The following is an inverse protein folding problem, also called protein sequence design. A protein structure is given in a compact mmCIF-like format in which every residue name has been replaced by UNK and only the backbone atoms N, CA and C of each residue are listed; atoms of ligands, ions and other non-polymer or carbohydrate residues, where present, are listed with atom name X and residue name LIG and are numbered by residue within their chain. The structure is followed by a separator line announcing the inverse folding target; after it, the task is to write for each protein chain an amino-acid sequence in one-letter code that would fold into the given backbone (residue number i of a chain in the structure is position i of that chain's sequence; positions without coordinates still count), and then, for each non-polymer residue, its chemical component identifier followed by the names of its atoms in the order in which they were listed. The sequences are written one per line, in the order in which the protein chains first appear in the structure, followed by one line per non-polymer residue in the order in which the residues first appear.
data_IF_026128214684
#
_entry.id   IF_026128214684
#
_cell.length_a   1.000
_cell.length_b   1.000
_cell.length_c   1.000
_cell.angle_alpha   90.00
_cell.angle_beta   90.00
_cell.angle_gamma   90.00
#
_symmetry.space_group_name_H-M   'P 1'
#
loop_
_entity.id
_entity.type
_entity.pdbx_description
1 polymer ?
#
# COMPACT_ATOMS: atom_id res chain seq x y z
N UNK A 1 30.13 32.54 99.49
CA UNK A 1 29.43 31.90 99.38
C UNK A 1 28.21 32.23 100.34
N UNK A 2 26.30 31.99 100.27
CA UNK A 2 25.22 32.17 100.89
C UNK A 2 24.63 33.50 100.48
N UNK A 3 23.39 33.16 99.80
CA UNK A 3 22.57 34.19 99.45
C UNK A 3 21.89 34.67 100.86
N UNK A 4 20.65 35.45 100.90
CA UNK A 4 19.67 35.62 100.62
C UNK A 4 19.14 36.75 99.75
N UNK A 5 17.94 36.74 98.90
CA UNK A 5 16.61 36.48 98.87
C UNK A 5 15.74 38.21 99.57
N UNK A 6 14.84 39.00 98.59
CA UNK A 6 14.07 39.25 99.25
C UNK A 6 13.11 40.40 98.29
N UNK A 7 12.29 40.06 97.01
CA UNK A 7 10.69 39.61 97.24
C UNK A 7 9.92 40.76 98.00
N UNK A 8 9.20 41.28 97.03
CA UNK A 8 8.03 41.91 97.32
C UNK A 8 7.72 43.33 97.31
N UNK A 9 6.24 43.89 96.74
CA UNK A 9 5.19 43.12 96.40
C UNK A 9 4.34 44.64 96.56
N UNK A 10 3.36 45.19 95.62
CA UNK A 10 2.23 45.95 95.45
C UNK A 10 2.09 47.48 95.52
N UNK A 11 1.75 47.84 94.49
CA UNK A 11 0.33 48.85 94.34
C UNK A 11 -0.24 49.25 92.80
N UNK A 12 -1.30 48.86 92.50
CA UNK A 12 -2.51 49.23 92.18
C UNK A 12 -2.97 50.56 91.76
N UNK A 13 -3.53 50.78 90.71
CA UNK A 13 -4.67 51.95 90.37
C UNK A 13 -4.80 52.36 89.08
N UNK A 14 -5.56 51.28 88.22
CA UNK A 14 -7.07 52.17 87.74
C UNK A 14 -6.39 53.09 86.50
N UNK A 15 -7.12 53.09 85.44
CA UNK A 15 -7.48 53.23 84.67
C UNK A 15 -8.24 52.76 83.52
N UNK A 16 -10.10 52.60 83.66
CA UNK A 16 -11.16 52.11 82.44
C UNK A 16 -10.94 53.34 81.61
N UNK A 17 -11.03 52.37 80.30
CA UNK A 17 -11.67 53.63 79.36
C UNK A 17 -10.65 54.64 78.35
N UNK A 18 -10.52 53.89 77.25
CA UNK A 18 -10.28 54.43 75.88
C UNK A 18 -10.16 53.45 74.47
N UNK A 19 -11.37 53.71 74.22
CA UNK A 19 -11.34 53.66 72.15
C UNK A 19 -10.99 51.95 72.07
N UNK A 20 -12.15 51.66 71.84
CA UNK A 20 -12.90 50.10 70.42
C UNK A 20 -11.93 50.67 69.29
N UNK A 21 -10.91 50.12 68.81
CA UNK A 21 -10.22 50.00 66.99
C UNK A 21 -10.12 48.52 66.91
N UNK A 22 -11.19 48.26 66.52
CA UNK A 22 -11.44 46.88 65.72
C UNK A 22 -10.72 47.52 64.05
N UNK A 23 -9.67 47.09 64.28
CA UNK A 23 -8.91 47.16 63.23
C UNK A 23 -9.15 46.00 61.76
N UNK A 24 -10.11 46.00 61.31
CA UNK A 24 -10.55 45.57 59.91
C UNK A 24 -9.41 45.05 59.28
N UNK A 25 -8.97 44.45 59.64
CA UNK A 25 -7.41 44.21 58.71
C UNK A 25 -8.09 43.40 57.63
N UNK A 26 -8.52 43.95 56.66
CA UNK A 26 -8.86 43.35 55.14
C UNK A 26 -7.37 42.45 54.96
N UNK A 27 -7.72 40.76 54.55
CA UNK A 27 -6.72 40.08 53.99
C UNK A 27 -6.10 40.73 52.72
N UNK A 28 -5.02 40.58 52.92
CA UNK A 28 -4.42 41.01 51.14
C UNK A 28 -5.16 40.26 50.12
N UNK A 29 -5.96 41.16 49.53
CA UNK A 29 -6.61 39.89 48.02
C UNK A 29 -5.24 38.79 47.71
N UNK A 30 -5.58 37.35 47.38
CA UNK A 30 -5.25 36.65 47.19
C UNK A 30 -4.34 36.93 45.93
N UNK A 31 -2.91 36.65 46.10
CA UNK A 31 -2.32 37.08 44.93
C UNK A 31 -2.97 36.46 43.35
N UNK A 32 -2.96 37.24 42.20
CA UNK A 32 -3.81 36.71 41.10
C UNK A 32 -3.40 35.55 40.55
N UNK A 33 -4.36 34.44 40.96
CA UNK A 33 -4.16 33.49 40.37
C UNK A 33 -2.84 33.05 39.52
N UNK A 34 -2.00 32.63 39.09
CA UNK A 34 -0.65 32.86 37.99
C UNK A 34 -1.55 32.33 36.84
N UNK A 35 -2.10 33.09 35.58
CA UNK A 35 -2.86 33.03 34.49
C UNK A 35 -2.19 31.79 33.79
N UNK A 36 -3.23 30.57 33.58
CA UNK A 36 -2.41 29.48 33.11
C UNK A 36 -1.60 29.80 31.72
N UNK A 37 -0.63 30.00 31.22
CA UNK A 37 0.23 29.98 30.12
C UNK A 37 -1.13 29.51 29.07
N UNK A 38 -0.92 29.80 28.26
CA UNK A 38 -1.80 29.84 26.86
C UNK A 38 -1.20 28.60 26.48
N UNK A 39 -1.96 27.73 26.29
CA UNK A 39 -1.36 26.52 25.37
C UNK A 39 -1.02 26.64 24.28
N UNK A 40 0.47 25.62 24.43
CA UNK A 40 1.29 25.98 22.79
C UNK A 40 -0.12 25.57 21.93
N UNK A 41 0.43 26.73 21.17
CA UNK A 41 -0.02 26.77 19.29
C UNK A 41 1.20 26.36 18.29
N UNK A 42 0.58 25.13 17.68
CA UNK A 42 1.63 24.06 16.93
C UNK A 42 0.71 24.85 15.33
N UNK A 43 1.57 25.09 14.18
CA UNK A 43 1.08 25.19 12.84
C UNK A 43 1.14 23.57 12.65
N UNK A 44 -0.11 23.33 11.89
CA UNK A 44 -0.27 22.23 10.62
C UNK A 44 0.73 22.24 9.83
N UNK A 45 1.67 21.30 9.72
CA UNK A 45 2.56 21.05 9.01
C UNK A 45 2.09 20.50 7.79
N UNK A 46 2.83 20.75 6.35
CA UNK A 46 2.16 20.19 5.69
C UNK A 46 2.01 18.67 5.24
N UNK A 47 1.49 18.23 4.86
CA UNK A 47 0.71 17.06 4.12
C UNK A 47 1.81 15.83 3.79
N UNK A 48 1.62 15.00 3.90
CA UNK A 48 2.97 13.95 2.93
C UNK A 48 2.24 13.87 1.96
N UNK A 49 3.42 13.81 1.05
CA UNK A 49 3.06 13.56 -0.29
C UNK A 49 3.95 12.20 -0.81
N UNK A 50 3.18 11.37 -1.84
CA UNK A 50 3.68 10.45 -2.54
C UNK A 50 5.18 10.42 -2.92
N UNK A 51 6.15 9.33 -2.31
CA UNK A 51 7.69 9.25 -3.28
C UNK A 51 7.62 9.40 -4.79
N UNK A 52 8.54 10.09 -5.17
CA UNK A 52 8.75 10.13 -6.89
C UNK A 52 7.79 10.66 -7.74
N UNK A 53 6.82 11.18 -7.51
CA UNK A 53 5.43 11.42 -8.07
C UNK A 53 4.85 10.55 -8.16
N UNK A 54 4.42 9.58 -6.91
CA UNK A 54 3.69 8.27 -7.54
C UNK A 54 2.04 8.62 -7.48
N UNK A 55 1.15 8.10 -7.37
CA UNK A 55 0.13 8.27 -7.52
C UNK A 55 -0.74 8.20 -5.90
N UNK A 56 -1.58 9.29 -5.77
CA UNK A 56 -2.06 8.84 -4.23
C UNK A 56 -2.90 7.68 -3.91
N UNK A 57 -3.11 7.51 -4.56
CA UNK A 57 -4.07 5.92 -5.05
C UNK A 57 -3.41 4.70 -5.32
N UNK A 58 -2.17 4.52 -5.28
CA UNK A 58 -1.34 3.92 -5.61
C UNK A 58 -1.67 2.49 -5.33
N UNK A 59 -1.92 1.19 -5.76
CA UNK A 59 -1.77 -0.03 -5.32
C UNK A 59 -0.37 -0.76 -5.03
N UNK A 60 -0.10 -1.07 -3.85
CA UNK A 60 1.65 -1.29 -3.72
C UNK A 60 1.05 -3.12 -3.67
N UNK A 61 1.89 -3.91 -3.92
CA UNK A 61 2.16 -5.46 -3.41
C UNK A 61 2.32 -5.41 -2.14
N UNK A 62 1.64 -6.31 -1.41
CA UNK A 62 1.61 -6.36 -0.11
C UNK A 62 2.82 -7.41 0.74
N UNK A 63 3.34 -7.04 1.92
CA UNK A 63 4.37 -8.09 2.53
C UNK A 63 3.26 -9.16 2.93
N UNK A 64 3.34 -10.77 2.94
CA UNK A 64 3.54 -12.05 3.25
C UNK A 64 3.79 -12.05 3.88
N UNK A 65 2.91 -13.09 5.13
CA UNK A 65 3.46 -13.88 6.34
C UNK A 65 4.29 -14.22 6.61
N UNK A 66 5.00 -14.52 5.38
CA UNK A 66 6.70 -14.90 5.50
C UNK A 66 7.97 -13.76 5.15
N UNK A 67 6.95 -12.50 5.14
CA UNK A 67 8.05 -11.15 5.37
C UNK A 67 8.09 -11.09 3.97
N UNK A 68 7.79 -11.81 2.90
CA UNK A 68 8.10 -11.26 1.71
C UNK A 68 6.87 -10.51 0.58
N UNK A 69 7.72 -9.62 0.19
CA UNK A 69 6.75 -9.01 -1.06
C UNK A 69 6.12 -9.35 -1.99
N UNK A 70 4.88 -9.86 -2.31
CA UNK A 70 4.07 -10.38 -2.98
C UNK A 70 4.27 -9.63 -4.53
N UNK A 71 5.02 -9.93 -5.09
CA UNK A 71 5.55 -9.01 -6.18
C UNK A 71 5.08 -10.20 -7.06
N UNK A 72 5.76 -9.83 -8.83
CA UNK A 72 5.13 -10.34 -9.65
C UNK A 72 7.10 -11.82 -9.20
N UNK A 73 7.89 -11.30 -8.90
CA UNK A 73 8.82 -12.41 -8.36
C UNK A 73 8.92 -12.94 -7.30
N UNK A 74 7.69 -13.09 -6.26
CA UNK A 74 8.28 -13.55 -5.36
C UNK A 74 7.23 -15.77 -5.34
N UNK A 75 8.57 -16.13 -4.78
CA UNK A 75 8.31 -17.59 -5.14
C UNK A 75 8.10 -17.87 -6.25
N UNK A 76 9.25 -17.83 -7.22
CA UNK A 76 9.18 -18.17 -8.42
C UNK A 76 10.09 -19.10 -9.16
N UNK A 77 9.86 -20.16 -9.74
CA UNK A 77 11.07 -20.83 -10.29
C UNK A 77 12.13 -20.43 -10.84
N UNK A 78 13.21 -21.51 -10.67
CA UNK A 78 14.52 -20.95 -11.37
C UNK A 78 14.14 -20.76 -12.88
N UNK A 79 13.87 -21.40 -13.66
CA UNK A 79 13.20 -21.06 -14.82
C UNK A 79 12.63 -19.52 -15.23
N UNK A 80 11.26 -19.25 -14.38
CA UNK A 80 10.85 -17.83 -14.31
C UNK A 80 11.89 -17.10 -13.68
N UNK A 81 12.87 -17.14 -13.37
CA UNK A 81 13.63 -16.13 -12.62
C UNK A 81 14.59 -15.68 -14.09
N UNK A 82 15.13 -17.16 -14.47
CA UNK A 82 15.81 -16.57 -15.94
C UNK A 82 15.24 -15.32 -16.99
N UNK A 83 13.96 -15.96 -16.97
CA UNK A 83 13.25 -15.65 -18.14
C UNK A 83 12.32 -14.21 -17.70
N UNK A 84 12.23 -13.76 -16.53
CA UNK A 84 11.59 -12.77 -15.88
C UNK A 84 12.86 -11.68 -15.95
N UNK A 85 14.75 -12.56 -15.45
CA UNK A 85 15.86 -11.43 -15.79
C UNK A 85 15.94 -11.01 -16.94
N UNK A 86 15.79 -11.67 -18.06
CA UNK A 86 15.19 -11.05 -19.27
C UNK A 86 14.59 -10.26 -20.15
N UNK A 87 13.71 -10.57 -19.52
CA UNK A 87 12.01 -9.94 -19.44
C UNK A 87 12.88 -8.13 -19.21
N UNK A 88 13.41 -8.32 -17.74
CA UNK A 88 14.02 -6.78 -16.97
C UNK A 88 14.70 -5.88 -17.97
N UNK A 89 15.87 -6.72 -18.71
CA UNK A 89 16.88 -6.25 -19.18
C UNK A 89 16.08 -5.67 -21.06
N UNK A 90 15.46 -6.36 -21.60
CA UNK A 90 14.06 -6.03 -22.62
C UNK A 90 13.77 -4.70 -22.31
N UNK A 91 12.81 -4.59 -20.93
CA UNK A 91 12.24 -3.46 -20.85
C UNK A 91 13.16 -1.78 -20.41
N UNK A 92 14.53 -2.52 -20.30
CA UNK A 92 15.57 -1.81 -19.76
C UNK A 92 15.96 -0.95 -21.12
N UNK A 93 16.34 -1.57 -22.02
CA UNK A 93 16.85 -1.44 -23.14
C UNK A 93 15.74 -0.77 -24.11
N UNK A 94 14.36 -0.89 -23.49
CA UNK A 94 13.58 -0.09 -24.46
C UNK A 94 13.09 1.65 -23.86
N UNK A 95 13.10 1.56 -22.51
CA UNK A 95 12.67 2.66 -21.58
C UNK A 95 14.29 3.43 -21.43
N UNK A 96 15.05 2.84 -21.53
CA UNK A 96 16.06 3.83 -20.97
C UNK A 96 17.16 4.66 -22.06
N UNK A 97 16.46 5.34 -22.18
CA UNK A 97 17.02 6.18 -23.35
C UNK A 97 18.16 6.97 -23.57
N UNK A 98 18.25 7.35 -21.74
CA UNK A 98 19.29 8.30 -21.97
C UNK A 98 20.77 8.14 -22.27
N UNK A 99 21.25 9.02 -22.67
CA UNK A 99 22.68 8.96 -23.46
C UNK A 99 24.27 8.06 -22.32
N UNK A 100 23.65 8.44 -21.05
CA UNK A 100 24.16 7.78 -20.11
C UNK A 100 23.99 5.81 -20.03
N UNK A 101 22.60 5.46 -20.48
CA UNK A 101 22.40 4.16 -20.86
C UNK A 101 22.46 3.43 -22.09
N UNK A 102 23.50 3.85 -23.37
CA UNK A 102 23.50 3.76 -24.54
C UNK A 102 24.37 2.52 -24.59
N UNK A 103 25.00 1.64 -23.13
CA UNK A 103 25.31 0.02 -23.58
C UNK A 103 24.34 -0.44 -23.62
N UNK A 104 23.43 -0.12 -23.12
CA UNK A 104 22.07 -1.71 -22.44
C UNK A 104 21.57 -2.54 -24.06
N UNK A 105 21.39 -1.57 -25.17
CA UNK A 105 21.18 -1.92 -25.94
C UNK A 105 22.27 -3.17 -26.36
N UNK A 106 23.60 -2.74 -26.93
CA UNK A 106 24.32 -3.62 -27.31
C UNK A 106 24.55 -4.81 -26.21
N UNK A 107 24.95 -4.39 -24.35
CA UNK A 107 24.90 -5.55 -24.14
C UNK A 107 23.75 -6.68 -23.82
N UNK A 108 22.68 -6.33 -23.91
CA UNK A 108 21.42 -7.02 -24.10
C UNK A 108 21.52 -7.94 -25.53
N UNK A 109 21.73 -7.75 -26.44
CA UNK A 109 21.94 -7.75 -27.84
C UNK A 109 23.53 -9.34 -27.79
N UNK A 110 24.25 -8.73 -26.60
CA UNK A 110 24.93 -9.87 -26.41
C UNK A 110 24.47 -10.68 -25.70
N UNK A 111 23.82 -10.52 -24.63
CA UNK A 111 23.60 -11.62 -23.87
C UNK A 111 22.66 -12.71 -24.22
N UNK A 112 21.58 -11.82 -25.07
CA UNK A 112 20.63 -12.35 -25.83
C UNK A 112 21.66 -13.99 -27.02
N UNK A 113 22.47 -13.47 -27.40
CA UNK A 113 23.47 -14.23 -28.57
C UNK A 113 24.33 -14.82 -27.51
N UNK A 114 25.19 -14.90 -26.36
CA UNK A 114 25.49 -15.39 -25.32
C UNK A 114 24.71 -16.65 -24.69
N UNK A 115 23.49 -16.63 -24.55
CA UNK A 115 22.65 -17.43 -23.82
C UNK A 115 21.55 -17.84 -24.62
N UNK A 116 21.97 -17.89 -25.73
CA UNK A 116 20.56 -18.30 -26.61
C UNK A 116 19.91 -20.07 -26.78
N UNK A 117 20.93 -20.84 -26.03
CA UNK A 117 20.57 -22.13 -25.62
C UNK A 117 20.06 -22.28 -24.16
N UNK A 118 20.80 -21.81 -23.10
CA UNK A 118 19.77 -21.43 -21.78
C UNK A 118 18.73 -20.50 -21.93
N UNK A 119 18.64 -19.68 -22.46
CA UNK A 119 17.46 -18.82 -22.70
C UNK A 119 15.99 -19.99 -23.01
N UNK A 120 16.29 -21.01 -24.37
CA UNK A 120 15.69 -21.70 -24.71
C UNK A 120 15.00 -22.45 -23.69
N UNK A 121 15.83 -23.05 -23.48
CA UNK A 121 15.51 -24.36 -22.18
C UNK A 121 14.66 -23.79 -20.99
N UNK A 122 14.84 -22.44 -20.76
CA UNK A 122 13.83 -21.95 -19.40
C UNK A 122 12.82 -21.46 -19.58
N UNK A 123 12.46 -21.12 -21.22
CA UNK A 123 11.32 -20.57 -21.83
C UNK A 123 10.29 -21.81 -22.08
N UNK A 124 11.31 -23.13 -22.71
CA UNK A 124 10.13 -23.92 -22.51
C UNK A 124 10.17 -24.08 -20.87
N UNK A 125 10.73 -24.76 -19.97
CA UNK A 125 10.42 -24.38 -18.89
C UNK A 125 9.34 -24.30 -18.02
N UNK A 126 9.12 -22.60 -18.46
CA UNK A 126 8.50 -22.01 -18.05
C UNK A 126 6.94 -22.41 -18.69
N UNK A 127 7.18 -22.22 -20.03
CA UNK A 127 5.76 -23.14 -20.53
C UNK A 127 5.29 -23.86 -20.39
N UNK A 128 6.09 -24.82 -19.68
CA UNK A 128 5.82 -26.59 -19.62
C UNK A 128 5.13 -26.11 -17.93
N UNK A 129 5.52 -25.83 -16.74
CA UNK A 129 4.90 -25.50 -15.57
C UNK A 129 3.80 -24.48 -15.72
N UNK A 130 3.34 -23.70 -16.61
CA UNK A 130 2.02 -23.03 -17.11
C UNK A 130 1.27 -24.15 -17.82
N UNK A 131 1.54 -25.52 -18.76
CA UNK A 131 0.64 -26.24 -19.38
C UNK A 131 0.30 -27.23 -18.36
N UNK A 132 0.88 -27.36 -17.12
CA UNK A 132 1.04 -28.18 -15.97
C UNK A 132 -0.16 -27.62 -14.77
N UNK A 133 0.42 -26.38 -14.82
CA UNK A 133 -0.66 -25.94 -13.69
C UNK A 133 -2.26 -25.51 -14.03
N UNK A 134 -2.21 -25.24 -15.64
CA UNK A 134 -3.41 -24.19 -16.37
C UNK A 134 -4.05 -25.38 -17.78
N UNK A 135 -3.42 -26.48 -17.67
CA UNK A 135 -3.39 -27.35 -18.87
C UNK A 135 -3.76 -27.04 -20.48
N UNK A 136 -3.95 -27.65 -21.28
CA UNK A 136 -3.61 -27.75 -22.41
C UNK A 136 -3.99 -26.50 -23.77
N UNK A 137 -5.11 -26.33 -22.75
CA UNK A 137 -6.22 -25.20 -23.45
C UNK A 137 -6.71 -24.16 -22.58
N UNK A 138 -5.77 -23.90 -21.76
CA UNK A 138 -5.95 -22.49 -21.22
C UNK A 138 -4.50 -22.04 -20.81
N UNK A 139 -3.46 -22.62 -20.85
CA UNK A 139 -1.84 -22.62 -20.50
C UNK A 139 -1.66 -21.46 -20.98
N UNK A 140 -1.71 -20.74 -22.23
CA UNK A 140 -0.97 -19.93 -23.77
C UNK A 140 -1.98 -18.40 -22.62
N UNK A 141 -3.16 -18.36 -22.45
CA UNK A 141 -3.48 -16.77 -21.95
C UNK A 141 -3.23 -16.65 -20.90
N UNK A 142 -3.23 -17.85 -19.69
CA UNK A 142 -2.44 -17.41 -18.64
C UNK A 142 -0.63 -16.85 -18.51
N UNK A 143 0.03 -18.03 -19.36
CA UNK A 143 1.44 -17.42 -19.31
C UNK A 143 1.33 -16.31 -20.21
N UNK A 144 0.76 -15.70 -20.95
CA UNK A 144 0.65 -13.62 -21.83
C UNK A 144 0.50 -13.04 -20.53
N UNK A 145 -0.86 -13.53 -20.09
CA UNK A 145 -1.01 -12.44 -18.87
C UNK A 145 0.00 -12.45 -17.78
N UNK A 146 0.56 -13.48 -17.62
CA UNK A 146 2.05 -13.53 -16.76
C UNK A 146 3.39 -13.08 -16.88
N UNK A 147 3.25 -12.59 -18.46
CA UNK A 147 4.36 -12.38 -18.78
C UNK A 147 4.28 -10.59 -19.08
N UNK A 148 2.69 -9.89 -19.17
CA UNK A 148 2.08 -8.54 -19.63
C UNK A 148 2.51 -8.44 -17.90
N UNK A 149 2.32 -8.94 -16.59
CA UNK A 149 2.40 -8.19 -15.68
C UNK A 149 3.84 -8.31 -15.10
N UNK A 150 4.78 -9.07 -16.02
CA UNK A 150 6.33 -9.18 -15.54
C UNK A 150 6.37 -7.66 -16.45
N UNK A 151 6.01 -7.40 -17.81
CA UNK A 151 6.76 -6.02 -18.20
C UNK A 151 6.13 -4.72 -17.54
N UNK A 152 4.65 -4.61 -16.93
CA UNK A 152 4.09 -3.67 -16.12
C UNK A 152 5.01 -3.44 -15.43
N UNK A 153 5.29 -4.30 -14.56
CA UNK A 153 6.30 -4.45 -13.26
C UNK A 153 7.30 -3.57 -13.45
N UNK A 154 8.02 -3.82 -14.53
CA UNK A 154 9.37 -3.25 -14.93
C UNK A 154 9.32 -1.85 -15.58
N UNK A 155 7.84 -1.79 -16.19
CA UNK A 155 8.02 -0.64 -16.46
C UNK A 155 7.30 0.19 -15.49
N UNK A 156 7.51 0.43 -14.19
CA UNK A 156 6.53 1.33 -13.25
C UNK A 156 7.43 2.67 -13.04
N UNK A 157 6.75 3.81 -13.59
CA UNK A 157 7.70 5.19 -13.87
C UNK A 157 7.98 5.69 -12.93
N UNK A 158 7.39 5.18 -11.69
CA UNK A 158 8.58 5.90 -10.07
C UNK A 158 9.60 5.03 -9.60
N UNK A 159 10.05 4.22 -10.38
CA UNK A 159 11.14 3.32 -10.07
C UNK A 159 12.38 3.32 -11.20
N UNK A 160 11.76 3.83 -12.31
CA UNK A 160 12.30 3.93 -13.95
C UNK A 160 13.81 4.52 -13.73
N UNK A 161 14.11 5.53 -13.01
CA UNK A 161 15.54 6.02 -13.37
C UNK A 161 16.48 4.94 -12.69
N UNK A 162 15.85 4.81 -11.29
CA UNK A 162 17.00 3.45 -10.95
C UNK A 162 17.11 2.21 -11.10
N UNK A 163 15.95 1.76 -11.66
CA UNK A 163 15.85 0.97 -12.54
C UNK A 163 16.67 0.77 -14.14
N UNK A 164 17.04 1.59 -14.47
CA UNK A 164 17.71 1.87 -15.45
C UNK A 164 19.59 1.67 -15.27
N UNK A 165 19.77 2.52 -14.10
CA UNK A 165 21.20 2.02 -13.25
C UNK A 165 21.52 0.53 -13.26
N UNK A 166 20.41 -0.01 -12.24
CA UNK A 166 20.49 -1.67 -11.79
C UNK A 166 20.54 -2.52 -13.35
N UNK A 167 19.74 -2.20 -14.27
CA UNK A 167 19.78 -2.82 -15.56
C UNK A 167 20.71 -2.69 -16.34
N UNK A 168 21.74 -1.49 -16.33
CA UNK A 168 23.11 -1.01 -16.94
C UNK A 168 23.99 -2.20 -16.42
N UNK A 169 23.93 -1.97 -15.21
CA UNK A 169 24.97 -2.90 -14.26
C UNK A 169 25.25 -4.55 -14.37
N UNK A 170 23.74 -4.83 -13.97
CA UNK A 170 23.25 -5.98 -14.56
C UNK A 170 23.68 -6.57 -16.06
N UNK A 171 23.16 -5.77 -17.10
CA UNK A 171 23.59 -6.06 -18.48
C UNK A 171 25.20 -6.15 -19.10
N UNK A 172 25.84 -5.48 -17.90
CA UNK A 172 27.45 -5.65 -17.77
C UNK A 172 28.47 -6.33 -17.60
N UNK A 173 27.63 -6.58 -16.40
CA UNK A 173 28.06 -7.98 -15.71
C UNK A 173 27.78 -9.37 -16.37
N UNK A 174 26.77 -9.44 -17.13
CA UNK A 174 26.36 -10.52 -18.10
C UNK A 174 27.41 -11.05 -19.09
N UNK A 175 28.22 -9.95 -19.13
CA UNK A 175 29.24 -10.08 -20.89
C UNK A 175 30.13 -11.03 -20.34
N UNK A 176 30.75 -11.14 -18.70
CA UNK A 176 31.65 -11.93 -18.29
C UNK A 176 31.00 -13.47 -17.75
N UNK A 177 30.07 -14.00 -18.33
CA UNK A 177 29.38 -14.65 -17.64
C UNK A 177 28.75 -15.88 -18.64
N UNK A 178 29.98 -17.16 -18.06
CA UNK A 178 29.60 -18.33 -19.41
C UNK A 178 27.90 -19.06 -19.34
N UNK A 179 27.86 -19.56 -20.34
CA UNK A 179 26.07 -20.07 -20.39
C UNK A 179 26.32 -20.71 -19.55
N UNK A 180 26.87 -21.79 -19.01
CA UNK A 180 26.18 -22.58 -17.97
C UNK A 180 26.35 -22.17 -16.53
N UNK A 181 26.70 -20.86 -16.82
CA UNK A 181 26.29 -19.89 -15.43
C UNK A 181 25.04 -19.37 -15.07
N UNK A 182 24.52 -19.12 -16.14
CA UNK A 182 23.19 -18.22 -16.54
C UNK A 182 21.71 -17.99 -15.46
N UNK A 183 21.90 -19.65 -14.77
CA UNK A 183 20.52 -19.67 -13.68
C UNK A 183 21.37 -19.26 -11.99
N UNK A 184 22.56 -19.71 -11.79
CA UNK A 184 23.16 -18.84 -11.14
C UNK A 184 23.09 -17.05 -11.13
N UNK A 185 23.89 -16.95 -12.12
CA UNK A 185 23.71 -15.41 -12.47
C UNK A 185 22.52 -14.52 -12.48
N UNK A 186 21.12 -15.46 -12.95
CA UNK A 186 19.80 -14.84 -12.54
C UNK A 186 19.83 -14.67 -11.36
N UNK A 187 19.56 -15.48 -10.54
CA UNK A 187 19.54 -15.99 -9.28
C UNK A 187 20.03 -14.64 -8.67
N UNK A 188 21.20 -14.30 -8.82
CA UNK A 188 21.29 -13.05 -8.21
C UNK A 188 21.44 -11.53 -8.57
N UNK A 189 20.67 -11.82 -10.07
CA UNK A 189 21.23 -10.16 -10.83
C UNK A 189 19.23 -9.76 -10.33
N UNK A 190 18.38 -10.76 -10.57
CA UNK A 190 17.08 -10.28 -10.63
C UNK A 190 16.58 -9.87 -8.91
N UNK A 191 17.29 -10.04 -7.84
CA UNK A 191 17.40 -9.44 -6.78
C UNK A 191 17.37 -8.16 -6.67
N UNK A 192 18.63 -7.64 -7.78
CA UNK A 192 19.51 -6.38 -7.70
C UNK A 192 18.42 -5.27 -8.63
N UNK A 193 17.56 -6.27 -9.47
CA UNK A 193 16.82 -5.61 -10.17
C UNK A 193 15.24 -5.47 -9.78
N UNK A 194 15.05 -6.08 -8.74
CA UNK A 194 13.52 -5.89 -7.59
C UNK A 194 14.21 -5.12 -6.43
N UNK A 195 15.21 -4.68 -5.89
CA UNK A 195 15.53 -4.10 -4.73
C UNK A 195 15.06 -2.27 -4.80
N UNK A 196 15.03 -1.99 -6.36
CA UNK A 196 14.65 -0.95 -6.87
C UNK A 196 13.31 -0.68 -6.98
N UNK A 197 12.58 -1.25 -6.82
CA UNK A 197 10.73 -1.68 -6.93
C UNK A 197 10.71 -1.79 -5.11
N UNK A 198 11.47 -2.75 -4.64
CA UNK A 198 11.41 -3.00 -2.85
C UNK A 198 11.35 -0.95 -2.74
N UNK A 199 12.64 -0.82 -2.66
CA UNK A 199 13.03 0.82 -2.12
C UNK A 199 11.61 1.60 -2.64
N UNK A 200 10.98 1.37 -3.44
CA UNK A 200 9.98 2.28 -3.61
C UNK A 200 8.93 1.77 -3.04
N UNK A 201 8.43 0.85 -3.38
CA UNK A 201 7.17 -0.03 -2.41
C UNK A 201 7.21 0.21 -0.77
N UNK A 202 8.81 0.50 -0.29
CA UNK A 202 8.60 0.68 1.08
C UNK A 202 9.05 2.19 1.57
N UNK A 203 9.32 3.25 0.52
CA UNK A 203 8.77 4.47 0.72
C UNK A 203 7.48 4.49 0.55
N UNK A 204 6.82 3.97 -0.20
CA UNK A 204 5.25 4.19 -0.54
C UNK A 204 4.39 4.06 0.84
N UNK A 205 5.00 2.92 1.18
CA UNK A 205 4.24 2.61 2.70
C UNK A 205 4.28 3.26 3.57
N UNK A 206 5.78 4.25 3.81
CA UNK A 206 5.70 5.42 4.95
C UNK A 206 5.34 6.20 4.34
N UNK A 207 5.13 6.68 3.51
CA UNK A 207 3.82 7.88 2.97
C UNK A 207 2.51 7.17 3.29
N UNK A 208 2.03 5.82 3.27
CA UNK A 208 1.01 5.07 3.72
C UNK A 208 0.74 5.61 5.42
N UNK A 209 1.99 5.14 6.27
CA UNK A 209 1.55 5.49 7.64
C UNK A 209 1.49 6.96 8.16
N UNK A 210 2.35 7.72 7.50
CA UNK A 210 3.10 9.31 7.53
C UNK A 210 1.28 10.04 7.63
N UNK A 211 0.96 9.67 6.29
CA UNK A 211 -0.34 10.16 5.73
C UNK A 211 -1.62 9.91 6.73
N UNK A 212 -1.95 8.94 7.26
CA UNK A 212 -2.64 8.29 8.32
C UNK A 212 -2.57 8.97 9.35
N UNK A 213 -1.04 8.84 10.55
CA UNK A 213 -0.55 9.62 11.36
C UNK A 213 -1.08 11.29 10.97
N UNK A 214 -0.83 12.03 9.88
CA UNK A 214 -0.89 13.59 10.01
C UNK A 214 -2.42 13.46 9.74
N UNK A 215 -3.37 12.89 8.92
CA UNK A 215 -4.95 12.97 9.26
C UNK A 215 -5.28 12.69 10.66
N UNK A 216 -5.05 11.54 10.94
CA UNK A 216 -5.38 11.78 12.59
C UNK A 216 -4.92 12.77 13.51
N UNK A 217 -4.47 13.31 13.43
CA UNK A 217 -3.84 14.59 14.30
C UNK A 217 -3.96 15.91 13.67
N UNK A 218 -3.88 16.10 12.88
CA UNK A 218 -4.55 17.27 11.93
C UNK A 218 -6.36 17.57 11.42
N UNK A 219 -6.96 16.22 10.92
CA UNK A 219 -7.95 15.93 10.49
C UNK A 219 -7.52 16.12 8.86
N UNK A 220 -8.54 15.33 8.12
CA UNK A 220 -8.20 14.80 6.81
C UNK A 220 -9.00 16.56 5.67
N UNK A 221 -9.00 17.30 6.62
CA UNK A 221 -9.01 19.10 5.56
C UNK A 221 -8.21 19.77 5.98
N UNK A 222 -7.24 19.74 7.20
CA UNK A 222 -6.32 20.51 7.92
C UNK A 222 -5.32 21.17 6.66
N UNK A 223 -5.68 22.93 6.77
CA UNK A 223 -4.80 23.60 5.49
C UNK A 223 -3.49 23.84 6.78
N UNK A 224 -2.12 23.72 5.98
CA UNK A 224 -1.42 23.69 6.21
C UNK A 224 -0.98 25.66 6.71
N UNK A 225 -0.26 25.77 7.89
CA UNK A 225 0.35 26.95 8.36
C UNK A 225 -0.67 27.07 9.15
N UNK A 226 -2.27 26.50 9.24
CA UNK A 226 -3.16 27.40 10.21
C UNK A 226 -2.99 26.58 11.58
N UNK A 227 -3.12 27.22 12.49
CA UNK A 227 -2.66 27.39 14.00
C UNK A 227 -3.45 26.51 14.85
N UNK A 228 -3.07 25.36 15.67
CA UNK A 228 -4.24 24.14 16.17
C UNK A 228 -3.46 24.20 17.59
N UNK A 229 -4.02 23.79 18.72
CA UNK A 229 -4.15 23.76 20.09
C UNK A 229 -3.95 22.61 20.14
N UNK A 230 -2.38 22.58 20.54
CA UNK A 230 -1.88 20.94 20.97
C UNK A 230 -2.24 20.87 22.34
N UNK A 231 -3.62 20.17 22.31
CA UNK A 231 -4.22 19.22 23.82
C UNK A 231 -3.12 18.74 24.19
N UNK A 232 -2.41 18.59 25.34
CA UNK A 232 -1.80 17.90 25.90
C UNK A 232 -2.59 16.28 26.15
N UNK A 233 -2.65 15.38 25.41
CA UNK A 233 -3.64 14.21 25.84
C UNK A 233 -2.79 13.06 27.00
N UNK A 234 -2.75 13.77 28.09
CA UNK A 234 -2.23 12.64 29.24
C UNK A 234 -3.55 12.09 29.52
N UNK A 235 -3.19 10.87 28.56
CA UNK A 235 -4.81 9.62 28.42
C UNK A 235 -3.96 8.70 28.22
N UNK A 236 -3.18 7.64 28.67
CA UNK A 236 -2.97 6.06 28.11
C UNK A 236 -3.80 5.54 26.95
N UNK A 237 -3.19 5.58 25.67
CA UNK A 237 -4.13 4.76 24.97
C UNK A 237 -4.29 3.50 25.25
N UNK A 238 -5.57 3.26 26.37
CA UNK A 238 -5.70 2.06 26.47
C UNK A 238 -7.12 2.50 26.56
N UNK A 239 -8.06 2.18 25.33
CA UNK A 239 -9.34 1.81 24.84
C UNK A 239 -10.10 1.45 26.29
N UNK A 240 -11.00 2.62 26.83
CA UNK A 240 -12.08 1.77 27.97
C UNK A 240 -12.90 0.92 26.89
N UNK A 241 -13.49 -0.19 27.73
CA UNK A 241 -14.95 -1.20 27.42
C UNK A 241 -15.95 -0.38 26.73
N UNK A 242 -16.09 0.65 27.29
CA UNK A 242 -17.14 1.76 26.50
C UNK A 242 -17.34 1.91 25.33
N UNK A 243 -15.66 2.60 24.80
CA UNK A 243 -15.38 3.22 23.34
C UNK A 243 -15.59 1.81 22.41
N UNK A 244 -15.32 0.69 22.95
CA UNK A 244 -15.19 -0.59 21.81
C UNK A 244 -16.36 -0.62 20.88
N UNK A 245 -17.64 0.00 21.47
CA UNK A 245 -19.22 -0.61 21.29
C UNK A 245 -19.37 0.42 20.49
N UNK A 246 -19.47 1.92 19.60
CA UNK A 246 -19.67 2.98 18.78
C UNK A 246 -19.01 2.47 17.70
N UNK A 247 -17.68 1.63 17.44
CA UNK A 247 -16.99 1.50 15.86
C UNK A 247 -17.19 -0.27 15.69
N UNK A 248 -18.79 -0.21 15.71
CA UNK A 248 -19.22 -1.51 14.80
C UNK A 248 -20.48 -0.99 14.06
N UNK A 249 -20.91 0.29 13.49
CA UNK A 249 -21.51 0.90 12.14
C UNK A 249 -20.96 -0.27 11.02
N UNK A 250 -21.27 -1.15 10.56
CA UNK A 250 -21.15 -1.86 9.23
C UNK A 250 -22.00 -0.75 8.22
N UNK A 251 -21.83 -0.76 7.20
CA UNK A 251 -22.24 0.20 6.24
C UNK A 251 -23.76 0.31 5.64
N UNK A 252 -24.14 -0.61 5.90
CA UNK A 252 -25.86 -0.57 5.65
C UNK A 252 -26.43 -0.38 7.62
N UNK A 253 -26.71 0.75 7.51
CA UNK A 253 -27.12 1.10 9.31
C UNK A 253 -28.41 0.52 9.71
N UNK A 254 -28.17 -0.68 10.19
CA UNK A 254 -29.45 -0.91 10.40
C UNK A 254 -29.14 -2.18 11.99
N UNK A 255 -29.75 -1.78 13.16
CA UNK A 255 -29.94 -2.16 14.54
C UNK A 255 -30.16 -3.63 14.76
N UNK A 256 -29.10 -4.95 15.17
CA UNK A 256 -29.97 -5.97 15.87
C UNK A 256 -31.25 -5.79 16.94
N UNK A 257 -31.56 -4.60 17.30
CA UNK A 257 -32.58 -4.71 18.18
C UNK A 257 -34.00 -4.31 17.02
N UNK A 258 -33.81 -3.96 16.43
CA UNK A 258 -34.88 -3.82 14.62
C UNK A 258 -34.87 -4.82 13.84
N UNK A 259 -34.21 -5.96 14.23
CA UNK A 259 -34.40 -7.49 14.14
C UNK A 259 -35.58 -8.48 14.79
N UNK A 260 -35.82 -8.33 15.69
CA UNK A 260 -36.26 -8.65 17.22
C UNK A 260 -37.72 -8.35 17.06
N UNK A 261 -38.37 -6.80 16.82
CA UNK A 261 -39.56 -6.58 16.40
C UNK A 261 -40.20 -6.75 15.34
N UNK A 262 -39.13 -6.59 14.27
CA UNK A 262 -40.11 -6.65 12.52
C UNK A 262 -40.02 -7.88 12.13
N UNK A 263 -39.76 -9.24 12.77
CA UNK A 263 -40.22 -10.71 12.91
C UNK A 263 -41.80 -10.46 13.78
N UNK A 264 -42.27 -9.73 14.14
CA UNK A 264 -43.70 -10.27 14.96
C UNK A 264 -44.68 -9.26 14.42
N UNK A 265 -44.28 -8.49 13.16
CA UNK A 265 -45.12 -7.56 12.55
C UNK A 265 -45.34 -8.14 10.74
N UNK A 266 -46.64 -8.42 10.57
CA UNK A 266 -46.74 -8.77 9.20
C UNK A 266 -47.11 -7.37 8.11
N UNK A 267 -46.68 -7.04 7.21
CA UNK A 267 -47.49 -5.76 6.45
C UNK A 267 -46.63 -6.08 5.00
N UNK A 268 -47.54 -5.90 4.07
CA UNK A 268 -47.36 -5.76 2.69
C UNK A 268 -47.69 -4.01 2.17
N UNK A 269 -46.87 -3.68 1.09
CA UNK A 269 -46.54 -2.53 0.60
C UNK A 269 -46.00 -2.13 -0.66
N UNK A 270 -46.78 -2.83 -1.84
CA UNK A 270 -47.38 -2.16 -2.83
C UNK A 270 -45.91 -0.88 -3.54
N UNK A 271 -46.16 -1.18 -5.05
CA UNK A 271 -45.45 -0.26 -6.26
C UNK A 271 -45.84 0.98 -6.52
N UNK A 272 -45.60 2.13 -6.93
CA UNK A 272 -45.94 3.00 -8.21
C UNK A 272 -45.16 3.26 -8.28
N UNK A 273 -45.14 4.21 -10.21
CA UNK A 273 -43.86 4.13 -11.09
C UNK A 273 -43.32 5.62 -11.39
N UNK A 274 -42.78 5.37 -12.31
CA UNK A 274 -41.65 6.74 -12.36
C UNK A 274 -41.56 7.81 -13.83
N UNK A 275 -41.25 8.78 -13.71
CA UNK A 275 -41.36 9.67 -14.87
C UNK A 275 -40.31 10.65 -15.39
N UNK A 276 -39.99 10.26 -16.65
CA UNK A 276 -38.68 11.26 -17.09
C UNK A 276 -39.36 12.40 -17.32
N UNK A 277 -38.06 13.33 -17.81
CA UNK A 277 -37.05 13.14 -19.12
C UNK A 277 -36.00 14.28 -19.21
N UNK A 278 -34.83 14.17 -19.56
CA UNK A 278 -34.39 15.13 -20.25
C UNK A 278 -32.38 15.98 -19.97
N UNK A 279 -32.38 15.86 -20.52
CA UNK A 279 -31.16 17.07 -21.94
C UNK A 279 -29.72 16.85 -21.34
N UNK A 280 -28.98 16.11 -22.62
CA UNK A 280 -27.82 17.26 -23.31
C UNK A 280 -26.60 16.52 -22.67
N UNK A 281 -25.37 16.08 -23.25
CA UNK A 281 -24.04 15.61 -23.66
C UNK A 281 -23.44 16.47 -23.56
N UNK A 282 -21.53 16.56 -23.81
CA UNK A 282 -20.75 15.66 -24.28
C UNK A 282 -19.22 15.03 -23.30
N UNK A 283 -19.27 14.09 -23.81
CA UNK A 283 -17.71 13.44 -23.80
C UNK A 283 -16.12 13.83 -24.01
N UNK A 284 -15.23 13.76 -23.57
CA UNK A 284 -13.78 14.17 -23.94
C UNK A 284 -12.71 13.15 -23.75
N UNK A 285 -12.43 12.25 -24.46
CA UNK A 285 -11.50 11.96 -24.93
C UNK A 285 -10.15 11.17 -24.24
N UNK A 286 -9.62 10.02 -24.67
CA UNK A 286 -9.25 8.55 -24.79
C UNK A 286 -8.23 8.66 -24.49
N UNK A 287 -7.24 8.33 -23.48
CA UNK A 287 -5.69 7.87 -23.73
C UNK A 287 -5.36 6.49 -24.82
N UNK A 288 -3.87 6.39 -25.39
CA UNK A 288 -3.51 5.64 -26.68
C UNK A 288 -3.00 3.99 -26.01
N UNK A 289 -3.42 3.20 -26.58
CA UNK A 289 -2.58 1.72 -26.32
C UNK A 289 -1.52 1.58 -26.64
N UNK A 290 -1.12 0.43 -26.00
CA UNK A 290 0.16 0.02 -25.82
C UNK A 290 0.22 -1.12 -26.91
N UNK A 291 1.16 -1.12 -28.10
CA UNK A 291 1.61 -1.93 -28.85
C UNK A 291 1.97 -3.28 -28.79
N UNK A 292 1.69 -4.46 -29.22
CA UNK A 292 2.39 -5.76 -28.65
C UNK A 292 3.65 -5.84 -29.08
N UNK A 293 4.26 -6.50 -28.83
CA UNK A 293 5.76 -6.80 -28.56
C UNK A 293 5.92 -8.03 -29.90
N UNK A 294 6.77 -8.20 -30.91
CA UNK A 294 6.78 -8.91 -32.28
C UNK A 294 7.08 -10.41 -31.46
N UNK A 295 5.93 -11.13 -32.13
CA UNK A 295 5.95 -12.64 -32.19
C UNK A 295 6.85 -13.60 -32.71
N UNK A 296 7.88 -14.44 -31.98
CA UNK A 296 8.83 -15.13 -32.71
C UNK A 296 7.96 -16.37 -33.36
N UNK A 297 7.69 -16.66 -34.70
CA UNK A 297 7.22 -17.62 -35.52
C UNK A 297 7.48 -19.05 -35.14
N UNK A 298 6.39 -19.74 -34.66
CA UNK A 298 6.70 -21.41 -34.84
C UNK A 298 6.02 -22.11 -35.61
N UNK A 299 5.91 -22.11 -36.99
CA UNK A 299 5.59 -23.63 -37.98
C UNK A 299 5.79 -24.63 -37.15
N UNK A 300 4.68 -25.34 -36.74
CA UNK A 300 4.68 -26.82 -36.44
C UNK A 300 4.39 -27.58 -37.69
N UNK A 301 5.12 -28.69 -38.05
CA UNK A 301 4.96 -29.85 -39.09
C UNK A 301 4.74 -31.31 -38.22
N UNK A 302 3.77 -32.30 -38.91
CA UNK A 302 2.93 -32.85 -38.24
C UNK A 302 2.77 -34.30 -37.28
N UNK A 303 1.90 -34.43 -36.67
CA UNK A 303 1.60 -35.55 -36.39
C UNK A 303 2.02 -36.98 -36.16
N UNK A 304 2.29 -37.26 -34.65
CA UNK A 304 2.01 -38.23 -34.26
C UNK A 304 0.85 -39.14 -33.29
N UNK A 305 0.00 -40.17 -33.19
CA UNK A 305 -0.69 -40.68 -32.24
C UNK A 305 -1.14 -40.80 -30.97
N UNK A 306 -2.56 -40.71 -29.95
CA UNK A 306 -2.35 -40.46 -29.11
C UNK A 306 -3.01 -41.92 -28.91
N UNK A 307 -2.72 -42.71 -27.36
CA UNK A 307 -3.32 -43.73 -26.91
C UNK A 307 -3.26 -43.28 -25.35
N UNK A 308 -4.63 -44.14 -24.55
CA UNK A 308 -4.90 -43.25 -23.62
C UNK A 308 -4.28 -43.57 -21.96
N UNK A 309 -4.88 -42.81 -21.06
CA UNK A 309 -4.42 -42.67 -19.34
C UNK A 309 -5.34 -43.57 -18.48
N UNK A 310 -4.87 -43.17 -17.46
CA UNK A 310 -5.99 -43.73 -16.19
C UNK A 310 -5.45 -42.47 -15.10
N UNK A 311 -6.46 -42.72 -14.46
CA UNK A 311 -7.04 -41.28 -13.13
C UNK A 311 -7.58 -42.63 -12.19
N UNK A 312 -7.97 -42.03 -11.07
CA UNK A 312 -7.05 -40.49 -10.00
C UNK A 312 -7.09 -40.99 -8.82
N UNK A 313 -6.17 -40.32 -8.06
CA UNK A 313 -7.11 -40.04 -6.37
C UNK A 313 -6.66 -38.12 -6.30
N UNK A 314 -7.27 -38.03 -4.90
CA UNK A 314 -7.51 -36.51 -5.23
C UNK A 314 -7.05 -36.27 -3.44
N UNK A 315 -6.32 -34.64 -3.89
CA UNK A 315 -6.76 -34.50 -2.23
C UNK A 315 -5.92 -32.78 -2.25
N UNK A 316 -6.22 -31.81 -2.30
CA UNK A 316 -5.81 -30.47 -2.75
C UNK A 316 -6.58 -29.34 -3.03
N UNK A 317 -6.18 -28.34 -1.57
CA UNK A 317 -7.66 -27.32 -1.62
C UNK A 317 -7.85 -26.15 -2.87
N UNK A 318 -9.25 -25.85 -2.80
CA UNK A 318 -9.20 -24.91 -3.91
C UNK A 318 -9.10 -23.64 -3.48
N UNK A 319 -8.35 -22.68 -4.52
CA UNK A 319 -8.76 -21.38 -4.22
C UNK A 319 -9.86 -21.04 -5.19
N UNK A 320 -10.57 -20.56 -4.64
CA UNK A 320 -11.68 -19.55 -5.57
C UNK A 320 -11.42 -18.42 -6.02
N UNK A 321 -11.25 -18.26 -7.78
CA UNK A 321 -10.63 -16.84 -7.74
C UNK A 321 -12.08 -16.84 -8.98
N UNK A 322 -13.32 -16.57 -8.28
CA UNK A 322 -13.72 -15.38 -9.30
C UNK A 322 -14.01 -15.27 -10.62
N UNK A 323 -13.74 -14.92 -11.87
CA UNK A 323 -13.56 -14.00 -12.89
C UNK A 323 -15.09 -12.79 -12.64
N UNK A 324 -14.55 -11.75 -12.61
CA UNK A 324 -15.86 -10.60 -12.53
C UNK A 324 -15.65 -10.86 -14.49
N UNK A 325 -16.97 -11.29 -14.68
CA UNK A 325 -16.97 -11.30 -16.02
C UNK A 325 -18.50 -10.40 -16.46
N UNK A 326 -17.87 -8.85 -16.98
CA UNK A 326 -19.07 -8.26 -17.09
C UNK A 326 -19.52 -8.34 -18.32
N UNK A 327 -21.21 -9.46 -18.33
CA UNK A 327 -21.68 -9.86 -19.54
C UNK A 327 -22.31 -8.79 -20.38
N UNK A 328 -22.09 -8.84 -21.37
CA UNK A 328 -21.97 -7.47 -22.97
C UNK A 328 -23.57 -8.81 -23.62
N UNK A 329 -24.66 -8.29 -23.23
CA UNK A 329 -25.69 -8.75 -23.97
C UNK A 329 -25.52 -8.82 -25.40
N UNK A 330 -25.98 -9.76 -26.20
CA UNK A 330 -25.34 -10.33 -27.70
C UNK A 330 -26.49 -9.59 -28.61
N UNK A 331 -26.05 -9.07 -29.46
CA UNK A 331 -26.73 -8.33 -30.80
C UNK A 331 -27.42 -9.35 -31.82
N UNK A 332 -28.34 -10.11 -31.61
CA UNK A 332 -29.23 -10.81 -32.49
C UNK A 332 -29.61 -9.77 -33.80
N UNK A 333 -29.40 -10.25 -34.54
CA UNK A 333 -29.52 -9.16 -36.15
C UNK A 333 -30.27 -10.43 -37.08
N UNK A 334 -31.33 -9.72 -37.04
CA UNK A 334 -32.41 -10.52 -38.37
C UNK A 334 -32.62 -9.70 -39.49
N UNK A 335 -32.21 -10.54 -40.77
CA UNK A 335 -32.23 -9.92 -41.77
C UNK A 335 -30.72 -9.27 -42.45
N UNK A 336 -30.22 -10.47 -42.97
CA UNK A 336 -29.21 -10.83 -44.05
C UNK A 336 -27.94 -11.72 -44.54
#
# INVERSE_FOLDING_TARGET
MITPVFQRIRLVAVALGLASLVACATPAPPPPAPVAAPPPVQLVPYRPRPPLGASTMMSIPQIGADGVRQTINAGITPAQTIWNMRAALNVATLNCQDPQFANLLPNYSAFLTNFRRPLRTANSAVTREFRDRFGRRSYRGEQDSYMTRVYNFYALPPAQRGFCQAALEVSAASLTVAPADLESFSARSLPRLDAVFEDFFSSYERYQRDLASWNATYGVNAVPGTPVTSVPRTGSLAPTPAEQVLLRETPDGISRQAITEARAANATVEVLPSVDPGESAPSSEAAPAVEAAPVLDTTPAPGFETAPAPQPDSGGIVFSSTPVVQSEPGTDDPDG
#
